data_IF_735389849265
#
_entry.id   IF_735389849265
#
_cell.length_a   1.000
_cell.length_b   1.000
_cell.length_c   1.000
_cell.angle_alpha   90.00
_cell.angle_beta   90.00
_cell.angle_gamma   90.00
#
_symmetry.space_group_name_H-M   'P 1'
#
loop_
_entity.id
_entity.type
_entity.pdbx_description
1 polymer ?
#
# COMPACT_ATOMS: atom_id res chain seq x y z
N UNK A 1 13.26 26.66 -6.12
CA UNK A 1 14.66 26.25 -6.16
C UNK A 1 14.19 25.85 -8.22
N UNK A 2 15.70 25.86 -8.86
CA UNK A 2 15.14 26.00 -10.53
C UNK A 2 14.81 24.51 -11.05
N UNK A 3 13.65 24.44 -12.02
CA UNK A 3 13.89 22.96 -12.30
C UNK A 3 14.92 22.28 -12.91
N UNK A 4 16.13 23.33 -12.87
CA UNK A 4 17.09 22.76 -13.40
C UNK A 4 18.20 22.08 -12.62
N UNK A 5 17.90 22.87 -11.19
CA UNK A 5 18.52 22.38 -10.47
C UNK A 5 18.23 20.84 -9.81
N UNK A 6 19.58 20.18 -9.57
CA UNK A 6 19.11 18.50 -9.40
C UNK A 6 18.45 18.63 -7.85
N UNK A 7 17.80 17.34 -7.51
CA UNK A 7 17.27 17.30 -5.93
C UNK A 7 18.54 17.03 -5.64
N UNK A 8 18.64 17.29 -3.90
CA UNK A 8 19.71 16.86 -3.32
C UNK A 8 18.89 15.97 -2.62
N UNK A 9 19.41 14.65 -2.99
CA UNK A 9 18.95 13.49 -1.79
C UNK A 9 20.42 12.44 -1.27
N UNK A 10 21.18 13.81 -0.80
CA UNK A 10 22.55 13.30 0.09
C UNK A 10 22.10 13.07 1.73
N UNK A 11 20.86 13.57 1.81
CA UNK A 11 20.49 13.22 3.44
C UNK A 11 19.21 11.56 3.20
N UNK A 12 19.28 11.10 2.37
CA UNK A 12 18.24 9.72 1.84
C UNK A 12 19.14 8.97 2.23
N UNK A 13 18.28 7.66 3.22
CA UNK A 13 19.00 5.72 3.15
C UNK A 13 19.10 5.18 1.94
N UNK A 14 19.95 4.34 1.82
CA UNK A 14 19.77 3.68 0.24
C UNK A 14 18.63 2.76 -0.02
N UNK A 15 17.56 2.85 1.38
CA UNK A 15 16.66 2.15 1.61
C UNK A 15 15.56 3.46 1.00
N UNK A 16 15.38 4.52 1.07
CA UNK A 16 14.43 5.42 0.72
C UNK A 16 14.92 5.85 -0.37
N UNK A 17 15.93 5.52 -0.74
CA UNK A 17 16.46 6.35 -2.17
C UNK A 17 15.93 5.21 -3.34
N UNK A 18 16.17 3.90 -3.31
CA UNK A 18 15.28 2.88 -3.50
C UNK A 18 13.58 2.88 -3.66
N UNK A 19 13.00 3.03 -2.45
CA UNK A 19 11.47 3.03 -2.67
C UNK A 19 11.17 4.36 -3.27
N UNK A 20 11.83 5.46 -3.48
CA UNK A 20 11.29 6.47 -4.54
C UNK A 20 11.97 5.78 -5.63
N UNK A 21 12.77 5.38 -6.36
CA UNK A 21 13.22 4.87 -7.79
C UNK A 21 12.09 3.82 -8.07
N UNK A 22 11.80 3.02 -7.10
CA UNK A 22 10.84 1.81 -7.70
C UNK A 22 9.58 2.44 -7.50
N UNK A 23 8.93 3.37 -6.76
CA UNK A 23 7.84 3.85 -7.34
C UNK A 23 7.55 4.95 -8.58
N UNK A 24 8.80 6.05 -8.77
CA UNK A 24 9.45 6.03 -10.14
C UNK A 24 8.80 5.47 -10.79
N UNK A 25 9.61 4.24 -11.19
CA UNK A 25 9.98 3.34 -12.43
C UNK A 25 8.32 2.71 -12.15
N UNK A 26 7.47 2.04 -11.13
CA UNK A 26 5.77 2.20 -11.59
C UNK A 26 4.90 3.14 -12.13
N UNK A 27 5.41 4.12 -11.68
CA UNK A 27 5.00 5.38 -12.58
C UNK A 27 5.12 5.04 -14.32
N UNK A 28 6.27 4.84 -14.58
CA UNK A 28 6.42 4.63 -16.29
C UNK A 28 5.88 3.77 -16.83
N UNK A 29 5.79 2.62 -15.56
CA UNK A 29 4.98 1.25 -16.27
C UNK A 29 3.92 1.47 -16.87
N UNK A 30 3.31 0.57 -17.91
CA UNK A 30 2.05 0.31 -18.33
C UNK A 30 0.83 -0.07 -17.68
N UNK A 31 -0.27 -0.06 -17.60
CA UNK A 31 -1.24 -0.72 -16.94
C UNK A 31 -1.35 -2.12 -17.50
N UNK A 32 -1.11 -2.74 -16.56
CA UNK A 32 -1.25 -4.49 -16.61
C UNK A 32 0.66 -4.93 -16.16
N UNK A 33 1.41 -4.08 -16.21
CA UNK A 33 2.74 -4.53 -15.91
C UNK A 33 2.93 -4.74 -14.47
N UNK A 34 4.15 -5.82 -13.55
CA UNK A 34 4.28 -6.22 -13.02
C UNK A 34 4.48 -4.78 -12.32
N UNK A 35 3.98 -4.50 -10.63
CA UNK A 35 4.33 -3.71 -9.61
C UNK A 35 5.32 -4.03 -9.35
N UNK A 36 6.39 -2.62 -9.08
CA UNK A 36 7.76 -3.21 -8.07
C UNK A 36 7.35 -3.11 -6.82
N UNK A 37 7.10 -3.37 -5.71
CA UNK A 37 6.96 -2.59 -4.25
C UNK A 37 8.48 -1.89 -3.83
N UNK A 38 7.78 -0.96 -3.09
CA UNK A 38 8.55 0.17 -2.95
C UNK A 38 9.52 -0.64 -1.47
N UNK A 39 8.93 -1.25 -0.68
CA UNK A 39 9.06 -2.23 0.92
C UNK A 39 9.13 -3.33 -0.21
N UNK A 40 10.20 -4.37 -0.64
CA UNK A 40 9.59 -5.64 -1.00
C UNK A 40 10.01 -6.72 -0.37
N UNK A 41 10.44 -6.65 1.06
CA UNK A 41 10.63 -7.78 2.07
C UNK A 41 9.32 -7.18 2.72
N UNK A 42 8.73 -6.05 3.44
CA UNK A 42 8.00 -5.92 4.56
C UNK A 42 6.61 -6.50 3.46
N UNK A 43 6.57 -6.22 2.18
CA UNK A 43 5.26 -6.69 1.14
C UNK A 43 4.96 -7.66 1.26
N UNK A 44 6.30 -8.86 0.82
CA UNK A 44 6.01 -9.90 0.85
C UNK A 44 5.94 -10.67 2.00
N UNK A 45 6.24 -9.99 3.49
CA UNK A 45 6.04 -10.60 4.14
C UNK A 45 4.21 -10.68 4.60
N UNK A 46 3.63 -9.21 4.56
CA UNK A 46 2.42 -9.22 4.34
C UNK A 46 1.62 -10.28 3.78
N UNK A 47 2.16 -10.37 2.62
CA UNK A 47 1.18 -11.11 1.62
C UNK A 47 1.72 -12.79 2.14
N UNK A 48 2.91 -12.97 2.55
CA UNK A 48 2.86 -14.43 3.69
C UNK A 48 1.83 -14.80 4.25
N UNK A 49 1.45 -13.57 5.36
CA UNK A 49 0.60 -13.26 6.29
C UNK A 49 -0.76 -14.17 6.22
N UNK A 50 -1.34 -12.97 4.51
CA UNK A 50 -2.49 -13.37 4.19
C UNK A 50 -2.91 -14.63 3.47
N UNK A 51 -1.67 -15.04 2.89
CA UNK A 51 -2.07 -16.55 2.57
C UNK A 51 -1.93 -17.55 3.76
N UNK A 52 -1.08 -17.46 4.80
CA UNK A 52 -1.58 -18.03 6.03
C UNK A 52 -2.64 -17.82 6.69
N UNK A 53 -3.29 -17.03 6.71
CA UNK A 53 -4.54 -16.79 7.51
C UNK A 53 -5.48 -17.13 6.47
N UNK A 54 -5.47 -16.92 5.15
CA UNK A 54 -6.24 -17.56 4.31
C UNK A 54 -6.31 -19.51 4.35
N UNK A 55 -5.28 -20.13 4.81
CA UNK A 55 -5.28 -21.75 4.77
C UNK A 55 -5.50 -22.11 6.37
N UNK A 56 -6.09 -20.89 7.42
CA UNK A 56 -6.14 -21.24 8.59
C UNK A 56 -7.63 -21.92 8.39
N UNK A 57 -7.64 -23.15 8.89
CA UNK A 57 -9.03 -23.97 9.10
C UNK A 57 -9.79 -23.60 10.02
N UNK A 58 -9.99 -22.75 10.81
CA UNK A 58 -10.45 -23.01 11.91
C UNK A 58 -10.81 -21.06 12.47
N UNK A 59 -11.11 -20.46 11.42
CA UNK A 59 -11.30 -19.01 11.17
C UNK A 59 -12.91 -18.49 11.74
N UNK A 60 -13.00 -17.85 12.13
CA UNK A 60 -14.01 -16.74 12.36
C UNK A 60 -14.52 -16.08 11.65
N UNK A 61 -15.71 -16.38 11.02
CA UNK A 61 -16.34 -15.64 9.60
C UNK A 61 -16.55 -13.64 10.06
N UNK A 62 -16.80 -13.82 11.39
CA UNK A 62 -16.99 -12.61 12.05
C UNK A 62 -15.80 -11.29 11.87
N UNK A 63 -14.76 -12.70 12.95
CA UNK A 63 -13.55 -11.69 12.77
C UNK A 63 -12.50 -11.81 11.47
N UNK A 64 -13.05 -12.46 10.17
CA UNK A 64 -12.55 -11.93 9.10
C UNK A 64 -13.13 -11.00 8.38
N UNK A 65 -14.83 -10.90 8.21
CA UNK A 65 -15.62 -9.68 8.20
C UNK A 65 -14.65 -8.10 8.73
N UNK A 66 -14.69 -8.37 10.21
CA UNK A 66 -13.95 -6.75 10.48
C UNK A 66 -12.94 -6.61 10.07
N UNK A 67 -11.43 -7.67 9.96
CA UNK A 67 -10.59 -7.83 9.16
C UNK A 67 -10.19 -6.61 8.05
N UNK A 68 -11.08 -7.71 6.99
CA UNK A 68 -11.43 -6.69 5.85
C UNK A 68 -11.90 -5.59 6.02
N UNK A 69 -12.14 -5.26 6.63
CA UNK A 69 -12.99 -3.64 6.69
C UNK A 69 -12.09 -3.11 7.47
N UNK A 70 -11.56 -3.41 8.33
CA UNK A 70 -10.26 -2.52 9.01
C UNK A 70 -9.16 -2.31 8.19
N UNK A 71 -8.85 -3.57 7.10
CA UNK A 71 -7.83 -3.09 5.92
C UNK A 71 -8.30 -1.80 4.64
N UNK A 72 -9.67 -2.54 4.68
CA UNK A 72 -10.35 -1.05 3.92
C UNK A 72 -10.36 -0.02 3.92
N UNK A 73 -10.40 0.62 5.51
CA UNK A 73 -10.36 2.00 6.50
C UNK A 73 -8.96 2.07 6.20
N UNK A 74 -8.00 1.19 6.53
CA UNK A 74 -6.74 1.71 6.51
C UNK A 74 -5.91 2.00 5.10
N UNK A 75 -6.66 1.49 4.28
CA UNK A 75 -6.10 1.70 2.59
C UNK A 75 -6.93 3.44 2.30
N UNK A 76 -7.81 3.78 2.68
CA UNK A 76 -8.80 4.66 2.76
C UNK A 76 -7.68 5.93 2.77
N UNK A 77 -7.41 5.99 4.15
CA UNK A 77 -6.45 6.58 5.11
C UNK A 77 -4.82 6.49 4.18
N UNK A 78 -4.57 5.57 3.90
CA UNK A 78 -3.36 5.53 3.40
C UNK A 78 -3.06 6.28 2.13
N UNK A 79 -4.03 6.12 1.47
CA UNK A 79 -4.55 7.20 0.43
C UNK A 79 -5.03 8.41 0.39
N UNK A 80 -5.40 9.06 1.69
CA UNK A 80 -5.14 10.60 2.12
C UNK A 80 -3.88 10.76 2.67
N UNK A 81 -3.44 10.19 3.01
CA UNK A 81 -1.81 10.66 3.48
C UNK A 81 -0.67 10.82 2.69
N UNK A 82 -1.01 10.54 1.95
CA UNK A 82 -0.38 10.28 0.26
C UNK A 82 -0.40 11.93 0.18
N UNK A 83 0.74 12.43 -0.03
CA UNK A 83 0.35 14.22 -0.22
C UNK A 83 0.22 14.40 -1.56
N UNK A 84 -1.06 15.35 -1.89
CA UNK A 84 -1.25 15.84 -3.11
C UNK A 84 -0.07 16.81 -3.01
N UNK A 85 0.41 16.95 -4.67
CA UNK A 85 1.45 18.47 -4.79
C UNK A 85 0.45 19.72 -4.82
N UNK A 86 0.91 20.67 -4.69
CA UNK A 86 -0.08 21.68 -4.63
C UNK A 86 -0.38 22.34 -6.20
N UNK A 87 0.28 21.89 -6.97
CA UNK A 87 0.10 22.36 -8.18
C UNK A 87 0.61 20.49 -9.12
N UNK A 88 -0.36 20.93 -10.36
CA UNK A 88 -0.25 19.91 -11.26
C UNK A 88 1.17 20.70 -12.25
N UNK A 89 2.18 21.94 -12.27
CA UNK A 89 2.53 22.42 -13.21
C UNK A 89 3.94 21.94 -12.46
N UNK A 90 4.74 21.29 -12.86
CA UNK A 90 6.46 21.52 -11.78
C UNK A 90 7.25 22.19 -11.72
N UNK A 91 6.78 23.47 -12.60
CA UNK A 91 7.70 25.11 -11.93
C UNK A 91 7.05 25.52 -10.72
N UNK A 92 5.86 25.58 -10.73
CA UNK A 92 4.93 26.13 -9.29
C UNK A 92 5.15 25.05 -8.23
N UNK A 93 5.01 23.98 -8.61
CA UNK A 93 5.93 22.85 -7.31
C UNK A 93 7.36 23.16 -7.27
N UNK A 94 8.18 23.59 -7.31
CA UNK A 94 9.39 24.09 -7.33
C UNK A 94 9.79 25.26 -7.25
N UNK A 95 8.85 26.16 -7.21
CA UNK A 95 8.86 27.58 -6.69
C UNK A 95 8.03 27.06 -5.42
N UNK A 96 6.97 26.74 -4.96
CA UNK A 96 6.29 26.56 -4.05
C UNK A 96 6.94 26.07 -2.78
N UNK A 97 7.75 24.56 -2.90
CA UNK A 97 8.04 23.83 -2.25
C UNK A 97 9.35 23.80 -1.96
N UNK A 98 10.48 23.36 -0.94
CA UNK A 98 11.21 22.80 -0.64
C UNK A 98 11.78 22.06 -1.18
N UNK A 99 13.32 21.72 -1.24
CA UNK A 99 13.66 20.22 -1.73
C UNK A 99 13.71 18.76 -0.68
N UNK A 100 13.11 19.58 0.59
CA UNK A 100 12.89 18.77 1.55
C UNK A 100 11.79 18.02 2.04
N UNK A 101 11.18 19.20 1.23
CA UNK A 101 9.75 18.89 1.10
C UNK A 101 8.67 18.14 -0.13
N UNK A 102 9.72 18.33 -1.23
CA UNK A 102 9.88 17.65 -2.56
C UNK A 102 10.15 16.28 -2.12
N UNK A 103 11.20 15.98 -1.65
CA UNK A 103 12.19 14.50 -1.15
C UNK A 103 10.97 13.59 0.08
N UNK A 104 10.31 14.14 0.85
CA UNK A 104 9.50 13.72 1.77
C UNK A 104 8.66 13.38 1.02
N UNK A 105 7.47 14.16 0.20
CA UNK A 105 6.69 14.16 -0.27
C UNK A 105 6.85 12.33 -1.28
N UNK A 106 7.92 12.39 -2.25
CA UNK A 106 8.05 11.18 -2.95
C UNK A 106 8.30 10.23 -2.04
N UNK A 107 8.94 10.14 -0.79
CA UNK A 107 9.15 9.23 -0.19
C UNK A 107 7.86 8.52 0.11
N UNK A 108 6.57 9.27 1.02
CA UNK A 108 5.21 9.29 1.32
C UNK A 108 4.57 8.87 0.27
N UNK A 109 4.88 9.23 -0.72
CA UNK A 109 3.63 8.64 -2.05
C UNK A 109 4.70 7.41 -2.09
N UNK A 110 5.68 6.72 -2.34
CA UNK A 110 6.12 5.59 -2.59
C UNK A 110 5.98 4.94 -1.50
N UNK A 111 5.45 4.53 -0.30
CA UNK A 111 5.46 4.29 1.13
C UNK A 111 3.67 3.82 0.73
N UNK A 112 3.19 4.80 1.00
CA UNK A 112 1.87 4.70 0.70
C UNK A 112 1.24 3.79 -0.43
N UNK A 113 1.23 4.23 -1.38
CA UNK A 113 1.05 3.29 -2.38
C UNK A 113 1.62 1.92 -2.71
N UNK A 114 3.18 1.52 -1.88
CA UNK A 114 3.70 0.36 -1.99
C UNK A 114 2.22 -0.80 -0.58
N UNK A 115 2.25 0.06 0.55
CA UNK A 115 1.26 -0.18 1.15
C UNK A 115 -0.17 -0.65 0.71
N UNK A 116 -0.96 0.00 0.16
CA UNK A 116 -2.31 0.10 -0.21
C UNK A 116 -2.23 -1.04 -1.14
N UNK A 117 -1.62 -0.78 -1.98
CA UNK A 117 -1.18 -2.50 -3.15
C UNK A 117 -1.57 -3.83 -2.28
N UNK A 118 -0.27 -3.59 -1.28
CA UNK A 118 -0.31 -4.94 -0.38
C UNK A 118 -1.57 -5.05 0.55
N UNK A 119 -2.30 -4.71 1.15
CA UNK A 119 -3.38 -4.67 1.64
C UNK A 119 -4.57 -4.72 1.04
N UNK A 120 -4.44 -4.46 -0.05
CA UNK A 120 -5.46 -4.75 -1.14
C UNK A 120 -5.24 -6.17 -1.65
N UNK A 121 -3.93 -6.65 -1.98
CA UNK A 121 -4.25 -7.96 -2.02
C UNK A 121 -4.42 -8.46 -0.87
N UNK A 122 -4.36 -8.43 -0.02
CA UNK A 122 -4.59 -9.31 1.62
C UNK A 122 -6.24 -9.31 1.65
N UNK A 123 -6.44 -7.79 0.97
CA UNK A 123 -8.52 -7.76 1.05
C UNK A 123 -8.83 -8.72 0.31
N UNK A 124 -8.18 -8.64 -0.79
CA UNK A 124 -8.89 -10.25 -1.47
C UNK A 124 -8.54 -11.30 -1.06
N UNK A 125 -7.00 -11.61 -0.79
CA UNK A 125 -7.47 -13.04 -0.28
C UNK A 125 -8.61 -13.30 0.83
N UNK A 126 -8.66 -12.58 1.86
CA UNK A 126 -9.78 -12.66 2.88
C UNK A 126 -11.52 -12.87 2.48
N UNK A 127 -10.99 -11.76 1.18
CA UNK A 127 -12.85 -11.64 0.85
C UNK A 127 -12.81 -13.34 0.00
N UNK A 128 -11.70 -13.77 -0.47
CA UNK A 128 -12.24 -15.11 -1.62
C UNK A 128 -12.45 -16.52 -0.16
N UNK A 129 -11.72 -15.79 0.96
CA UNK A 129 -11.62 -16.75 1.97
C UNK A 129 -13.00 -16.77 2.69
N UNK A 130 -14.06 -15.34 2.81
CA UNK A 130 -15.14 -15.27 3.52
C UNK A 130 -16.30 -15.60 2.24
N UNK A 131 -15.97 -16.06 1.12
CA UNK A 131 -16.80 -16.14 -0.27
C UNK A 131 -17.02 -17.81 0.11
N UNK A 132 -15.46 -18.03 0.41
CA UNK A 132 -15.86 -19.88 0.22
C UNK A 132 -16.27 -20.30 1.92
N UNK A 133 -16.03 -19.62 2.79
CA UNK A 133 -17.15 -20.16 4.02
C UNK A 133 -18.79 -20.18 3.40
N UNK A 134 -18.66 -18.87 3.37
CA UNK A 134 -20.45 -18.58 3.28
C UNK A 134 -20.93 -19.35 1.99
N UNK A 135 -20.56 -20.06 1.03
CA UNK A 135 -20.58 -20.57 0.08
C UNK A 135 -20.73 -22.26 0.68
N UNK A 136 -19.83 -22.48 2.00
CA UNK A 136 -20.51 -23.84 2.40
C UNK A 136 -18.94 -24.67 1.77
N UNK A 137 -18.20 -23.95 0.55
CA UNK A 137 -16.78 -24.65 0.38
C UNK A 137 -15.59 -25.54 1.16
N UNK A 138 -15.85 -24.52 2.23
CA UNK A 138 -14.75 -24.66 3.68
C UNK A 138 -15.90 -24.53 5.05
N UNK A 139 -15.65 -25.46 5.78
CA UNK A 139 -16.24 -24.89 7.19
C UNK A 139 -15.19 -23.74 8.02
N UNK A 140 -16.20 -23.15 8.21
CA UNK A 140 -15.89 -21.84 8.86
C UNK A 140 -16.43 -22.49 10.63
N UNK A 141 -15.79 -20.97 11.77
CA UNK A 141 -15.95 -21.39 12.84
C UNK A 141 -17.29 -20.14 13.13
N UNK A 142 -19.09 -20.38 13.06
CA UNK A 142 -19.48 -19.47 13.43
C UNK A 142 -19.25 -19.75 15.33
N UNK A 143 -19.38 -18.78 15.69
CA UNK A 143 -19.49 -18.18 17.32
C UNK A 143 -19.88 -16.95 17.69
N UNK A 144 -21.57 -17.28 17.74
CA UNK A 144 -22.62 -16.48 16.91
C UNK A 144 -22.15 -14.66 18.00
N UNK A 145 -22.21 -13.93 17.21
CA UNK A 145 -22.85 -12.10 17.44
C UNK A 145 -21.89 -12.17 19.12
N UNK A 146 -20.30 -11.24 18.77
CA UNK A 146 -20.13 -10.51 19.67
C UNK A 146 -20.89 -9.23 19.30
N UNK A 147 -21.55 -8.68 21.05
CA UNK A 147 -22.13 -8.11 20.84
C UNK A 147 -21.40 -6.57 21.13
#
# INVERSE_FOLDING_TARGET
>A
MDMDQKLDYSKLSALELKAIAMSYRNMLENKGETFHSSLPYLNGAIEVLAEELADCPAMNIDELKILHDELLMVNKHLLQIAPKPPSSNPEEIVATLTNDEIIDGLLKNSIALSLVKTFKYFQEVIADRINAIENGVIKGVNNGTIN
#
